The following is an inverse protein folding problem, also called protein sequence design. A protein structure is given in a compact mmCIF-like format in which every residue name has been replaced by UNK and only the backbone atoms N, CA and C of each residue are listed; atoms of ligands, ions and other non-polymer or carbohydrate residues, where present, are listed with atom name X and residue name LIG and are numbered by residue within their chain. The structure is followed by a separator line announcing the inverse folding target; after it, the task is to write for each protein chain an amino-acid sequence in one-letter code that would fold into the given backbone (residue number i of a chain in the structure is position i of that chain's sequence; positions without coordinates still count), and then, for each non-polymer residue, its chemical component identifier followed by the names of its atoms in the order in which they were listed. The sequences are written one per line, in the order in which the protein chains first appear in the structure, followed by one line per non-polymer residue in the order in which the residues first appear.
data_IF_845138373032
#
_entry.id   IF_845138373032
#
_cell.length_a   1.000
_cell.length_b   1.000
_cell.length_c   1.000
_cell.angle_alpha   90.00
_cell.angle_beta   90.00
_cell.angle_gamma   90.00
#
_symmetry.space_group_name_H-M   'P 1'
#
loop_
_entity.id
_entity.type
_entity.pdbx_description
1 polymer ?
#
# COMPACT_ATOMS: atom_id res chain seq x y z
N UNK A 1 27.67 14.55 -48.52
CA UNK A 1 27.28 14.40 -46.70
C UNK A 1 26.56 12.74 -46.66
N UNK A 2 27.12 12.24 -45.77
CA UNK A 2 27.08 11.11 -45.08
C UNK A 2 25.86 11.15 -44.02
N UNK A 3 24.84 10.33 -44.25
CA UNK A 3 23.32 10.07 -43.15
C UNK A 3 24.80 8.91 -42.14
N UNK A 4 24.15 9.54 -40.72
CA UNK A 4 24.78 8.38 -40.19
C UNK A 4 23.12 8.10 -39.24
N UNK A 5 23.14 6.62 -39.67
CA UNK A 5 21.78 6.22 -38.58
C UNK A 5 22.13 5.64 -38.00
N UNK A 6 21.58 6.21 -36.52
CA UNK A 6 21.97 5.73 -35.39
C UNK A 6 20.51 4.35 -35.28
N UNK A 7 21.07 3.54 -34.80
CA UNK A 7 20.52 2.34 -34.61
C UNK A 7 20.79 2.07 -33.23
N UNK A 8 19.23 2.92 -32.88
CA UNK A 8 18.69 2.36 -31.52
C UNK A 8 18.46 0.97 -31.00
N UNK A 9 19.50 0.33 -30.46
CA UNK A 9 18.87 -0.71 -29.65
C UNK A 9 18.42 -0.86 -28.68
N UNK A 10 17.24 -1.16 -28.39
CA UNK A 10 16.00 -1.46 -27.69
C UNK A 10 16.51 -2.71 -26.92
N UNK A 11 17.24 -3.02 -25.98
CA UNK A 11 17.66 -3.89 -24.74
C UNK A 11 16.30 -4.08 -24.21
N UNK A 12 15.34 -5.65 -24.49
CA UNK A 12 13.96 -5.97 -23.55
C UNK A 12 14.37 -5.88 -22.02
N UNK A 13 14.42 -4.83 -21.08
CA UNK A 13 14.57 -5.23 -19.60
C UNK A 13 13.93 -5.80 -19.37
N UNK A 14 13.85 -7.24 -19.13
CA UNK A 14 12.58 -7.84 -18.50
C UNK A 14 13.04 -7.83 -17.21
N UNK A 15 11.52 -6.70 -16.80
CA UNK A 15 11.01 -6.64 -15.62
C UNK A 15 10.29 -7.53 -15.07
N UNK A 16 11.49 -8.55 -14.11
CA UNK A 16 10.34 -10.01 -13.47
C UNK A 16 9.88 -9.21 -12.77
N UNK A 17 7.95 -9.67 -13.08
CA UNK A 17 7.05 -9.52 -12.20
C UNK A 17 7.04 -10.19 -11.22
N UNK A 18 7.20 -9.62 -10.14
CA UNK A 18 7.21 -9.77 -8.91
C UNK A 18 5.77 -9.96 -8.36
N UNK A 19 5.03 -10.79 -8.85
CA UNK A 19 3.99 -11.28 -8.08
C UNK A 19 3.85 -10.96 -6.33
N UNK A 20 2.83 -10.29 -6.40
CA UNK A 20 2.62 -10.29 -4.92
C UNK A 20 1.96 -10.98 -4.53
N UNK A 21 1.64 -11.82 -3.87
CA UNK A 21 0.24 -12.62 -3.25
C UNK A 21 -0.16 -11.32 -2.40
N UNK A 22 -1.65 -11.01 -2.26
CA UNK A 22 -2.24 -10.45 -1.59
C UNK A 22 -2.24 -10.89 -0.26
N UNK A 23 -1.77 -10.18 0.90
CA UNK A 23 -2.36 -10.51 2.36
C UNK A 23 -3.98 -10.54 2.76
N UNK A 24 -4.78 -11.57 2.43
CA UNK A 24 -5.50 -11.84 2.98
C UNK A 24 -5.40 -12.20 4.49
N UNK A 25 -6.46 -10.89 5.02
CA UNK A 25 -6.68 -11.47 6.40
C UNK A 25 -6.88 -10.31 7.33
N UNK A 26 -7.79 -9.27 7.66
CA UNK A 26 -8.39 -8.64 8.71
C UNK A 26 -9.41 -9.67 8.89
N UNK A 27 -9.48 -10.55 9.98
CA UNK A 27 -9.75 -11.30 10.91
C UNK A 27 -10.71 -10.04 11.92
N UNK A 28 -12.05 -9.85 11.24
CA UNK A 28 -12.65 -9.31 12.63
C UNK A 28 -13.04 -10.11 13.48
N UNK A 29 -12.55 -10.09 14.83
CA UNK A 29 -12.55 -10.76 16.29
C UNK A 29 -14.35 -10.48 16.52
N UNK A 30 -15.00 -11.01 16.55
CA UNK A 30 -16.45 -10.78 17.23
C UNK A 30 -15.94 -11.75 19.00
N UNK A 31 -16.54 -11.15 19.53
CA UNK A 31 -16.75 -11.48 21.04
C UNK A 31 -17.70 -12.60 21.43
N UNK A 32 -17.07 -13.81 21.29
CA UNK A 32 -17.78 -14.98 21.62
C UNK A 32 -18.42 -14.56 22.86
N UNK A 33 -18.97 -15.00 23.53
CA UNK A 33 -19.72 -15.50 25.12
C UNK A 33 -19.47 -16.61 25.11
N UNK A 34 -19.77 -17.19 25.87
CA UNK A 34 -20.06 -18.93 25.90
C UNK A 34 -19.00 -19.65 26.95
N UNK A 35 -19.57 -19.69 27.96
CA UNK A 35 -19.40 -20.80 29.02
C UNK A 35 -19.68 -22.22 28.29
N UNK A 36 -18.44 -23.18 28.91
CA UNK A 36 -18.27 -24.27 29.12
C UNK A 36 -17.32 -25.14 30.08
N UNK A 37 -17.49 -25.41 31.18
CA UNK A 37 -16.44 -26.22 31.85
C UNK A 37 -16.84 -27.52 31.35
N UNK A 38 -14.94 -28.13 31.29
CA UNK A 38 -15.18 -29.12 31.04
C UNK A 38 -13.22 -29.67 31.87
N UNK A 39 -12.86 -30.44 32.53
CA UNK A 39 -11.64 -30.96 33.53
C UNK A 39 -11.03 -32.12 33.20
N UNK A 40 -10.05 -32.16 32.13
CA UNK A 40 -9.18 -33.23 32.43
C UNK A 40 -8.16 -33.05 31.78
N UNK A 41 -6.82 -32.83 32.80
CA UNK A 41 -5.43 -33.05 32.85
C UNK A 41 -4.68 -33.48 31.75
N UNK A 42 -3.54 -32.36 31.60
CA UNK A 42 -2.11 -32.33 31.46
C UNK A 42 -1.52 -31.61 31.63
N UNK A 43 -0.17 -31.87 32.00
CA UNK A 43 1.05 -30.81 33.09
C UNK A 43 1.68 -30.54 31.53
N UNK A 44 1.89 -29.56 30.50
CA UNK A 44 2.76 -29.32 29.85
C UNK A 44 3.16 -27.45 30.13
N UNK A 45 4.33 -27.56 30.91
CA UNK A 45 4.87 -26.58 31.12
C UNK A 45 4.48 -25.47 29.96
N UNK A 46 3.85 -24.70 30.13
CA UNK A 46 3.54 -23.08 29.70
C UNK A 46 4.05 -21.93 30.37
N UNK A 47 5.32 -21.58 29.37
CA UNK A 47 6.01 -20.59 30.06
C UNK A 47 4.76 -19.80 29.71
N UNK A 48 4.22 -19.30 30.95
CA UNK A 48 3.51 -18.08 31.31
C UNK A 48 4.53 -16.56 31.04
N UNK A 49 4.29 -16.24 29.82
CA UNK A 49 4.22 -14.45 29.27
C UNK A 49 3.36 -13.90 30.64
N UNK A 50 4.41 -13.43 31.50
CA UNK A 50 4.35 -12.46 32.24
C UNK A 50 3.52 -10.99 31.84
N UNK A 51 1.85 -10.99 32.08
CA UNK A 51 1.50 -9.82 31.05
C UNK A 51 1.69 -8.28 31.82
N UNK A 52 3.28 -8.33 32.39
CA UNK A 52 3.21 -7.26 33.34
C UNK A 52 4.63 -6.39 32.32
N UNK A 53 5.22 -7.21 30.94
CA UNK A 53 5.91 -6.94 30.31
C UNK A 53 5.50 -5.68 29.20
N UNK A 54 5.44 -4.43 29.67
CA UNK A 54 4.80 -3.89 29.00
C UNK A 54 5.53 -3.16 27.20
N UNK A 55 5.08 -2.74 26.52
CA UNK A 55 5.15 -2.21 24.86
C UNK A 55 6.73 -1.36 25.48
N UNK A 56 7.03 -0.96 26.37
CA UNK A 56 8.51 -0.51 27.09
C UNK A 56 9.51 -1.26 26.74
N UNK A 57 9.44 -2.46 27.56
CA UNK A 57 10.61 -3.47 27.59
C UNK A 57 11.03 -4.20 25.95
N UNK A 58 10.25 -4.30 25.31
CA UNK A 58 10.41 -4.75 23.95
C UNK A 58 11.21 -3.44 23.25
N UNK A 59 10.73 -2.79 23.26
CA UNK A 59 11.65 -1.16 22.68
C UNK A 59 13.35 -0.77 23.08
N UNK A 60 13.61 -0.93 24.19
CA UNK A 60 14.30 -1.09 25.57
C UNK A 60 15.25 -2.21 24.54
N UNK A 61 14.89 -3.42 24.44
CA UNK A 61 15.77 -4.53 24.20
C UNK A 61 15.99 -4.26 22.26
N UNK A 62 15.00 -4.09 21.64
CA UNK A 62 15.36 -3.88 20.17
C UNK A 62 16.59 -2.39 20.28
N UNK A 63 16.31 -1.39 20.65
CA UNK A 63 17.17 -0.39 20.73
C UNK A 63 18.68 -1.14 21.48
N UNK A 64 18.56 -1.37 22.43
CA UNK A 64 20.36 -1.93 22.72
C UNK A 64 20.77 -2.95 21.88
N UNK A 65 19.95 -4.06 21.21
CA UNK A 65 20.48 -5.01 20.25
C UNK A 65 20.90 -4.25 18.54
N UNK A 66 20.16 -3.08 18.18
CA UNK A 66 20.58 -2.14 17.04
C UNK A 66 21.78 -1.41 17.89
N UNK A 67 21.89 -1.09 18.48
CA UNK A 67 23.00 -0.28 19.02
C UNK A 67 24.35 -1.43 19.30
N UNK A 68 24.29 -2.47 19.57
CA UNK A 68 25.52 -3.38 19.87
C UNK A 68 25.80 -3.93 18.42
N UNK A 69 25.06 -3.81 17.22
CA UNK A 69 25.28 -4.30 15.70
C UNK A 69 25.76 -2.70 14.74
N UNK A 70 25.73 -1.76 15.78
CA UNK A 70 25.71 -0.34 15.16
C UNK A 70 27.80 -0.44 15.37
N UNK A 71 27.73 -0.79 16.97
CA UNK A 71 29.13 -0.96 17.86
C UNK A 71 30.11 -1.60 17.40
N UNK A 72 29.40 -2.65 16.45
CA UNK A 72 30.26 -4.03 16.54
C UNK A 72 30.61 -4.35 14.97
N UNK A 73 29.91 -3.45 14.33
CA UNK A 73 30.25 -3.59 12.67
C UNK A 73 31.67 -2.99 12.29
N UNK A 74 32.54 -4.21 11.85
CA UNK A 74 33.68 -3.51 11.40
C UNK A 74 33.73 -2.59 10.25
N UNK A 75 32.79 -2.64 9.29
CA UNK A 75 32.51 -1.44 8.14
C UNK A 75 32.29 -0.10 8.47
N UNK A 76 31.90 0.23 9.83
CA UNK A 76 31.60 1.64 9.96
C UNK A 76 32.77 2.17 10.87
N UNK A 77 33.01 3.94 10.36
CA UNK A 77 34.09 4.53 10.88
C UNK A 77 32.71 5.36 12.54
N UNK A 78 33.75 6.08 13.01
CA UNK A 78 33.39 6.57 14.66
C UNK A 78 32.16 7.67 13.98
N UNK A 79 32.09 8.54 13.09
CA UNK A 79 31.26 9.20 12.86
C UNK A 79 30.01 9.14 12.35
N UNK A 80 30.58 7.63 11.56
CA UNK A 80 28.56 7.34 10.59
C UNK A 80 28.49 5.99 11.72
N UNK A 81 28.83 5.89 12.81
CA UNK A 81 27.95 5.53 14.04
C UNK A 81 27.05 6.30 14.53
N UNK A 82 27.62 7.61 14.91
CA UNK A 82 27.39 8.45 15.69
C UNK A 82 26.15 8.98 14.68
N UNK A 83 26.47 9.02 13.75
CA UNK A 83 25.14 9.39 12.94
C UNK A 83 23.96 7.81 12.86
N UNK A 84 24.25 7.00 12.95
CA UNK A 84 23.26 5.76 12.86
C UNK A 84 22.43 5.81 13.73
N UNK A 85 23.62 5.75 15.30
CA UNK A 85 22.86 5.82 16.66
C UNK A 85 21.99 7.05 16.24
N UNK A 86 21.95 8.10 16.44
CA UNK A 86 20.85 9.05 16.52
C UNK A 86 19.77 8.88 15.30
N UNK A 87 19.91 8.61 14.30
CA UNK A 87 19.28 7.98 13.34
C UNK A 87 18.03 7.22 14.02
N UNK A 88 18.66 5.97 14.91
CA UNK A 88 18.12 5.10 15.73
C UNK A 88 16.94 5.87 16.54
N UNK A 89 17.33 6.73 17.44
CA UNK A 89 16.75 7.34 18.33
C UNK A 89 15.46 7.96 17.59
N UNK A 90 15.43 8.55 16.66
CA UNK A 90 14.97 9.33 15.61
C UNK A 90 14.02 8.28 15.21
N UNK A 91 14.39 6.78 14.63
CA UNK A 91 13.57 6.25 13.91
C UNK A 91 12.27 5.50 15.15
N UNK A 92 13.04 5.25 16.50
CA UNK A 92 11.79 4.85 17.45
C UNK A 92 11.26 6.03 17.97
N UNK A 93 11.67 7.01 17.78
CA UNK A 93 10.87 8.44 17.89
C UNK A 93 9.29 8.16 17.89
N UNK A 94 9.59 8.43 15.91
CA UNK A 94 8.46 8.18 14.77
C UNK A 94 7.68 6.95 15.15
N UNK A 95 8.07 6.16 16.17
CA UNK A 95 6.85 5.05 16.92
C UNK A 95 7.29 3.93 15.64
N UNK A 96 8.45 3.87 14.65
CA UNK A 96 8.15 2.71 13.63
C UNK A 96 8.44 1.15 14.27
N UNK A 97 7.90 0.70 13.46
CA UNK A 97 7.46 -1.09 14.00
C UNK A 97 9.00 -1.59 14.05
N UNK A 98 9.46 -2.58 15.15
CA UNK A 98 10.65 -2.94 15.28
C UNK A 98 11.67 -3.72 14.25
N UNK A 99 10.30 -4.68 13.38
CA UNK A 99 10.66 -5.07 12.09
C UNK A 99 11.25 -4.06 10.99
N UNK A 100 10.59 -2.61 10.89
CA UNK A 100 11.23 -2.00 10.10
C UNK A 100 12.25 -1.30 10.58
N UNK A 101 12.54 -0.82 12.01
CA UNK A 101 13.83 -0.28 12.24
C UNK A 101 15.17 -1.28 11.94
N UNK A 102 14.91 -2.35 12.38
CA UNK A 102 15.80 -3.69 12.42
C UNK A 102 16.43 -3.47 10.49
N UNK A 103 15.22 -3.60 9.68
CA UNK A 103 15.05 -3.20 8.46
C UNK A 103 16.73 -2.24 7.80
N UNK A 104 16.76 -0.85 8.54
CA UNK A 104 17.48 0.20 8.62
C UNK A 104 18.46 0.22 8.98
N UNK A 105 19.18 -0.72 9.60
CA UNK A 105 20.64 -0.61 10.82
C UNK A 105 20.87 -2.02 10.05
N UNK A 106 22.57 -2.25 10.57
CA UNK A 106 22.83 -3.25 9.93
C UNK A 106 22.81 -4.46 10.29
N UNK A 107 22.46 -5.64 9.26
CA UNK A 107 21.99 -6.85 9.36
C UNK A 107 22.90 -8.05 9.75
N UNK A 108 22.69 -8.69 10.75
CA UNK A 108 23.84 -10.22 10.97
C UNK A 108 24.02 -11.05 10.02
N UNK A 109 25.26 -11.15 9.08
CA UNK A 109 25.86 -11.70 8.48
C UNK A 109 25.83 -11.15 6.61
N UNK A 110 25.40 -9.64 6.71
CA UNK A 110 25.36 -8.91 5.53
C UNK A 110 26.72 -8.61 5.10
N UNK A 111 28.14 -9.07 5.77
CA UNK A 111 28.95 -8.65 5.40
C UNK A 111 29.04 -8.25 3.89
N UNK A 112 29.61 -6.77 3.33
CA UNK A 112 30.49 -6.38 2.46
C UNK A 112 28.72 -6.50 1.10
N UNK A 113 27.59 -6.55 1.60
CA UNK A 113 26.32 -6.23 -0.01
C UNK A 113 26.14 -4.76 0.57
N UNK A 114 25.96 -4.32 1.65
CA UNK A 114 25.59 -2.91 1.53
C UNK A 114 26.42 -1.64 2.52
N UNK A 115 27.17 -1.36 1.87
CA UNK A 115 27.59 -0.21 2.90
C UNK A 115 27.47 0.51 3.47
N UNK A 116 28.25 1.36 4.28
CA UNK A 116 27.90 2.46 5.51
C UNK A 116 27.02 3.66 4.76
N UNK A 117 27.33 4.09 3.78
CA UNK A 117 27.02 5.11 2.77
C UNK A 117 25.56 4.92 1.92
N UNK A 118 25.28 3.76 1.90
CA UNK A 118 24.08 3.65 1.10
C UNK A 118 22.60 3.05 2.22
N UNK A 119 23.39 2.74 3.38
CA UNK A 119 22.15 2.61 4.78
C UNK A 119 22.15 3.91 5.59
N UNK A 120 23.16 4.39 5.48
CA UNK A 120 22.84 6.23 5.65
C UNK A 120 22.56 7.28 5.18
N UNK A 121 21.88 7.10 3.47
CA UNK A 121 21.29 7.39 2.86
C UNK A 121 19.56 6.70 2.68
N UNK A 122 19.62 5.55 3.17
CA UNK A 122 18.34 5.40 3.14
C UNK A 122 17.69 5.59 4.10
N UNK A 123 18.59 5.83 5.31
CA UNK A 123 17.91 6.22 7.16
C UNK A 123 17.52 7.24 6.99
N UNK A 124 18.23 8.59 5.72
CA UNK A 124 18.31 9.82 6.08
C UNK A 124 16.61 10.22 4.96
N UNK A 125 16.38 9.24 3.93
CA UNK A 125 15.53 9.32 3.02
C UNK A 125 13.86 9.12 4.02
N UNK A 126 14.06 7.89 4.59
CA UNK A 126 12.78 7.36 5.90
C UNK A 126 12.61 8.44 6.82
N UNK A 127 14.01 9.11 7.43
CA UNK A 127 13.68 10.05 8.19
C UNK A 127 12.72 11.37 7.89
N UNK A 128 13.26 12.03 6.34
CA UNK A 128 12.86 13.25 5.96
C UNK A 128 11.70 12.75 5.08
N UNK A 129 11.21 11.72 4.47
CA UNK A 129 9.97 11.36 4.77
C UNK A 129 9.27 11.87 5.71
N UNK A 130 9.31 11.20 7.13
CA UNK A 130 8.56 11.55 7.87
C UNK A 130 8.17 12.84 8.67
N UNK A 131 9.28 13.72 8.71
CA UNK A 131 9.52 15.13 8.94
C UNK A 131 8.44 15.59 7.74
N UNK A 132 8.68 15.04 6.40
CA UNK A 132 7.33 15.83 5.85
C UNK A 132 5.91 15.25 5.50
N UNK A 133 5.49 14.52 6.58
CA UNK A 133 4.13 13.81 7.29
C UNK A 133 4.28 12.64 5.66
N UNK A 134 5.06 12.48 5.33
CA UNK A 134 4.75 11.52 4.53
C UNK A 134 4.77 9.43 4.63
N UNK A 135 4.07 9.23 4.45
CA UNK A 135 4.26 7.34 5.08
C UNK A 135 5.50 6.80 4.98
N UNK A 136 6.28 7.20 5.71
CA UNK A 136 8.03 7.09 5.86
C UNK A 136 7.92 5.29 6.16
N UNK A 137 7.12 4.69 6.77
CA UNK A 137 6.84 3.15 6.87
C UNK A 137 6.51 2.57 5.70
N UNK A 138 6.34 2.61 4.63
CA UNK A 138 6.53 2.21 3.36
C UNK A 138 7.46 2.49 2.72
N UNK A 139 8.67 2.95 2.88
CA UNK A 139 9.66 3.13 2.35
C UNK A 139 10.53 2.64 3.43
N UNK A 140 10.80 2.50 4.86
CA UNK A 140 11.25 1.44 5.48
C UNK A 140 11.04 -0.09 5.20
N UNK A 141 9.27 -0.03 4.90
CA UNK A 141 9.13 -1.50 4.23
C UNK A 141 9.75 -2.42 3.09
N UNK A 142 9.64 -1.40 2.11
CA UNK A 142 10.56 -1.86 1.26
C UNK A 142 12.06 -1.80 0.93
N UNK A 143 13.33 -1.02 1.80
CA UNK A 143 13.92 -1.19 2.32
C UNK A 143 14.16 -2.43 2.45
N UNK A 144 13.57 -2.95 3.95
CA UNK A 144 13.84 -4.04 4.54
C UNK A 144 13.23 -5.40 3.39
N UNK A 145 12.54 -5.12 2.45
CA UNK A 145 12.03 -5.99 1.66
C UNK A 145 13.29 -6.53 0.35
N UNK A 146 13.52 -5.37 -0.12
CA UNK A 146 14.55 -5.14 -1.21
C UNK A 146 16.28 -6.06 -0.44
N UNK A 147 16.55 -5.11 0.77
CA UNK A 147 18.03 -5.82 1.43
C UNK A 147 17.62 -7.60 1.25
N UNK A 148 16.84 -7.98 1.99
CA UNK A 148 16.24 -9.40 2.50
C UNK A 148 16.38 -10.09 0.88
N UNK A 149 16.13 -9.32 -0.31
CA UNK A 149 16.11 -10.44 -1.44
C UNK A 149 17.74 -10.24 -2.22
N UNK A 150 18.09 -9.68 -1.23
CA UNK A 150 19.32 -9.37 -2.05
C UNK A 150 19.57 -7.80 -2.86
N UNK A 151 19.20 -6.94 -3.44
CA UNK A 151 18.61 -6.34 -3.93
C UNK A 151 20.04 -5.21 -4.01
N UNK A 152 20.70 -4.71 -5.34
CA UNK A 152 21.74 -4.24 -5.58
C UNK A 152 21.38 -2.34 -4.77
N UNK A 153 22.09 -1.96 -4.17
CA UNK A 153 22.23 -0.33 -3.54
C UNK A 153 21.24 0.68 -4.42
N UNK A 154 21.78 0.68 -5.73
CA UNK A 154 21.50 1.30 -6.68
C UNK A 154 19.87 1.19 -7.29
N UNK A 155 19.84 0.22 -7.32
CA UNK A 155 18.67 -0.29 -7.48
C UNK A 155 17.72 -0.29 -6.44
N UNK A 156 17.80 -0.56 -5.71
CA UNK A 156 16.94 -0.28 -4.26
C UNK A 156 16.85 1.79 -4.38
N UNK A 157 17.97 2.38 -3.97
CA UNK A 157 17.71 3.83 -4.18
C UNK A 157 17.17 4.46 -5.31
N UNK A 158 16.67 3.53 -6.23
CA UNK A 158 15.75 3.46 -7.77
C UNK A 158 14.60 3.63 -7.66
N UNK A 159 14.28 2.48 -6.41
CA UNK A 159 12.86 1.81 -6.31
C UNK A 159 12.03 3.15 -4.96
N UNK A 160 13.66 3.31 -3.78
CA UNK A 160 12.95 4.18 -2.84
C UNK A 160 12.91 5.62 -3.96
N UNK A 161 13.28 6.52 -4.79
CA UNK A 161 12.96 7.69 -5.49
C UNK A 161 11.62 7.98 -6.03
N UNK A 162 11.72 6.53 -6.88
CA UNK A 162 10.02 6.49 -7.15
C UNK A 162 8.83 6.58 -6.12
N UNK A 163 8.94 6.10 -5.30
CA UNK A 163 7.83 5.81 -4.18
C UNK A 163 7.81 6.85 -2.84
N UNK A 164 9.23 7.48 -3.00
CA UNK A 164 9.06 9.11 -2.48
C UNK A 164 8.35 9.82 -3.48
N UNK A 165 8.62 10.11 -4.91
CA UNK A 165 7.67 10.68 -5.65
C UNK A 165 5.86 10.46 -5.61
N UNK A 166 5.51 9.10 -5.79
CA UNK A 166 4.29 8.67 -5.61
C UNK A 166 3.75 9.21 -4.09
N UNK A 167 4.12 9.04 -2.92
CA UNK A 167 3.99 9.35 -1.38
C UNK A 167 3.90 10.96 -1.99
N UNK A 168 4.35 11.32 -2.38
CA UNK A 168 4.50 12.94 -2.71
C UNK A 168 3.31 13.75 -3.55
N UNK A 169 2.96 13.21 -3.97
CA UNK A 169 1.70 13.30 -5.26
C UNK A 169 0.33 12.82 -4.53
N UNK A 170 0.76 11.42 -4.18
CA UNK A 170 -0.83 11.07 -2.92
C UNK A 170 -0.65 12.09 -1.86
N UNK A 171 0.26 12.49 -1.26
CA UNK A 171 -0.25 12.97 0.17
C UNK A 171 -0.75 14.80 -0.74
N UNK A 172 0.00 15.29 -1.40
CA UNK A 172 -0.90 16.76 -2.44
C UNK A 172 -2.09 16.02 -2.57
N UNK A 173 -2.78 15.39 -3.72
CA UNK A 173 -3.70 15.05 -4.24
C UNK A 173 -4.75 15.06 -3.14
N UNK A 174 -4.52 13.98 -2.20
CA UNK A 174 -5.20 14.27 -0.78
C UNK A 174 -5.82 15.63 0.26
N UNK A 175 -4.43 16.46 0.21
CA UNK A 175 -4.89 17.97 0.74
C UNK A 175 -4.92 18.57 -0.20
N UNK A 176 -5.24 18.62 -1.51
CA UNK A 176 -6.24 19.14 -2.64
C UNK A 176 -7.47 18.79 -2.24
N UNK A 177 -7.98 17.62 -2.44
CA UNK A 177 -9.63 16.70 -1.94
C UNK A 177 -9.63 17.48 -0.93
N UNK A 178 -9.23 17.19 0.30
CA UNK A 178 -9.53 18.37 1.52
C UNK A 178 -10.10 19.41 1.48
N UNK A 179 -9.06 20.37 1.00
CA UNK A 179 -9.08 21.85 0.83
C UNK A 179 -10.56 22.14 -0.47
N UNK A 180 -10.77 21.19 -1.36
CA UNK A 180 -12.02 21.10 -2.06
C UNK A 180 -12.95 20.82 -1.74
N UNK A 181 -12.95 20.11 -0.50
CA UNK A 181 -14.49 20.16 0.37
C UNK A 181 -14.48 18.29 0.79
N UNK A 182 -13.66 17.89 0.21
CA UNK A 182 -13.66 16.36 0.72
C UNK A 182 -13.65 15.58 2.06
N UNK A 183 -14.19 15.37 2.89
CA UNK A 183 -14.11 15.48 4.75
C UNK A 183 -13.25 14.25 4.61
N UNK A 184 -12.24 14.60 5.58
CA UNK A 184 -11.20 13.50 6.28
C UNK A 184 -11.81 12.44 7.19
N UNK A 185 -11.23 11.49 7.51
CA UNK A 185 -11.39 10.31 7.99
C UNK A 185 -11.78 10.70 9.93
N UNK A 186 -10.75 12.28 10.00
CA UNK A 186 -10.99 12.96 11.32
C UNK A 186 -9.68 11.93 12.03
N UNK A 187 -9.22 11.01 11.74
CA UNK A 187 -8.01 10.08 12.26
C UNK A 187 -6.97 10.48 11.13
N UNK A 188 -5.86 10.99 12.30
CA UNK A 188 -4.38 10.93 11.00
C UNK A 188 -3.67 9.91 10.66
N UNK A 189 -3.74 8.82 11.79
CA UNK A 189 -3.75 7.54 11.15
C UNK A 189 -3.43 6.91 10.21
N UNK A 190 -5.83 6.90 10.18
CA UNK A 190 -6.21 6.39 8.86
C UNK A 190 -6.07 7.23 7.92
N UNK A 191 -5.63 8.81 7.22
CA UNK A 191 -5.25 9.23 6.68
C UNK A 191 -3.97 9.28 5.94
N UNK A 192 -3.12 8.63 7.02
CA UNK A 192 -1.65 8.33 6.35
C UNK A 192 -1.46 6.60 5.61
N UNK A 193 -2.49 5.88 6.85
CA UNK A 193 -2.69 4.85 6.08
C UNK A 193 -3.60 4.82 3.85
N UNK A 194 -4.43 5.55 4.10
CA UNK A 194 -5.25 6.29 2.80
C UNK A 194 -3.93 6.73 1.70
N UNK A 195 -3.01 7.81 2.11
CA UNK A 195 -2.12 8.02 1.26
C UNK A 195 -0.94 6.95 1.12
N UNK A 196 -0.83 6.17 1.96
CA UNK A 196 -0.16 5.13 1.59
C UNK A 196 -0.39 4.38 0.38
N UNK A 197 -1.78 3.85 0.30
CA UNK A 197 -2.45 3.34 -0.15
C UNK A 197 -2.69 3.80 -1.73
N UNK A 198 -3.19 5.00 -1.75
CA UNK A 198 -2.97 5.39 -3.14
C UNK A 198 -1.13 5.81 -3.64
N UNK A 199 -0.68 5.39 -2.43
CA UNK A 199 1.04 5.70 -3.36
C UNK A 199 1.38 4.60 -3.63
N UNK A 200 0.67 3.20 -3.22
CA UNK A 200 0.95 1.90 -3.91
C UNK A 200 0.56 1.53 -5.14
N UNK A 201 -1.07 2.10 -5.09
CA UNK A 201 -1.70 2.37 -6.24
C UNK A 201 -1.17 2.82 -8.01
N UNK A 202 -0.58 4.06 -7.40
CA UNK A 202 0.81 4.59 -8.20
C UNK A 202 1.34 3.71 -8.68
N UNK A 203 2.08 3.08 -8.01
CA UNK A 203 3.25 2.03 -7.73
C UNK A 203 2.78 1.23 -8.82
N UNK A 204 1.60 0.73 -8.69
CA UNK A 204 0.74 -0.82 -9.49
C UNK A 204 0.06 -0.09 -10.91
N UNK A 205 0.35 1.11 -10.97
CA UNK A 205 0.52 1.48 -12.83
C UNK A 205 -0.75 2.55 -12.61
N UNK A 206 -1.13 3.06 -11.49
CA UNK A 206 -2.24 4.35 -11.96
C UNK A 206 -1.19 5.76 -11.62
N UNK A 207 -1.55 6.66 -13.10
CA UNK A 207 -0.65 7.59 -13.32
C UNK A 207 -1.41 8.62 -12.59
N UNK A 208 -0.60 9.80 -12.07
CA UNK A 208 -0.83 10.87 -11.24
C UNK A 208 -2.07 11.61 -12.30
N UNK A 209 -2.05 11.68 -13.49
CA UNK A 209 -3.18 12.38 -14.03
C UNK A 209 -4.46 11.93 -14.38
N UNK A 210 -4.67 10.30 -13.79
CA UNK A 210 -5.78 9.42 -13.33
C UNK A 210 -6.16 9.55 -12.22
N UNK A 211 -4.89 9.69 -11.08
CA UNK A 211 -5.42 10.39 -9.68
C UNK A 211 -6.05 11.66 -9.66
N UNK A 212 -5.58 13.00 -9.97
CA UNK A 212 -6.01 13.93 -10.40
C UNK A 212 -7.93 13.84 -11.08
N UNK A 213 -7.92 13.07 -12.32
CA UNK A 213 -8.98 13.41 -12.25
C UNK A 213 -9.54 12.71 -11.58
N UNK A 214 -9.80 11.48 -11.03
CA UNK A 214 -10.22 10.82 -9.86
C UNK A 214 -10.94 11.71 -8.38
N UNK A 215 -9.73 12.96 -8.28
CA UNK A 215 -10.14 13.41 -6.96
C UNK A 215 -10.68 14.39 -7.73
N UNK A 216 -10.84 15.05 -9.17
CA UNK A 216 -11.64 15.94 -9.22
C UNK A 216 -12.99 15.62 -9.31
N UNK A 217 -13.64 14.24 -9.46
CA UNK A 217 -14.79 14.07 -9.47
C UNK A 217 -15.76 13.72 -7.76
N UNK A 218 -14.40 13.07 -7.18
CA UNK A 218 -14.55 13.27 -5.38
C UNK A 218 -14.46 14.51 -4.99
N UNK A 219 -14.06 16.02 -5.64
CA UNK A 219 -14.57 17.24 -5.00
C UNK A 219 -15.67 17.31 -5.83
N UNK A 220 -16.37 16.95 -6.87
CA UNK A 220 -17.74 17.60 -7.21
C UNK A 220 -18.93 17.07 -6.49
N UNK A 221 -18.48 15.77 -6.24
CA UNK A 221 -19.37 14.76 -5.27
C UNK A 221 -19.91 15.46 -4.14
N UNK A 222 -18.30 16.14 -3.45
CA UNK A 222 -18.28 16.41 -1.87
C UNK A 222 -19.05 17.64 -1.84
N UNK A 223 -19.06 18.78 -2.82
CA UNK A 223 -20.09 20.08 -3.17
C UNK A 223 -21.96 19.57 -2.80
N UNK A 224 -21.78 18.56 -3.77
CA UNK A 224 -23.54 18.30 -4.20
C UNK A 224 -24.00 16.56 -2.74
N UNK A 225 -23.36 15.77 -2.50
CA UNK A 225 -23.84 14.50 -1.59
C UNK A 225 -22.81 14.57 -0.98
N UNK A 226 -21.62 14.85 -0.85
CA UNK A 226 -20.96 14.40 0.75
C UNK A 226 -19.78 13.43 -0.32
N UNK A 227 -18.28 13.50 0.29
CA UNK A 227 -17.73 12.64 -0.69
C UNK A 227 -16.59 12.50 0.87
N UNK A 228 -15.79 11.46 0.92
CA UNK A 228 -14.86 11.19 2.02
C UNK A 228 -13.54 10.91 1.52
N UNK A 229 -12.34 10.98 2.05
CA UNK A 229 -10.97 10.46 1.67
C UNK A 229 -11.00 8.87 1.27
N UNK A 230 -12.16 8.15 2.37
CA UNK A 230 -12.00 6.47 2.23
C UNK A 230 -12.91 6.74 0.75
N UNK A 231 -13.86 7.36 0.48
CA UNK A 231 -14.50 7.02 -1.09
C UNK A 231 -13.51 7.53 -1.56
N UNK A 232 -12.52 8.50 -1.82
CA UNK A 232 -11.61 8.72 -2.77
C UNK A 232 -10.44 7.57 -3.35
N UNK A 233 -9.83 6.90 -2.07
CA UNK A 233 -8.69 6.04 -1.92
C UNK A 233 -9.57 4.72 -2.77
N UNK A 234 -10.62 4.08 -2.17
CA UNK A 234 -11.41 2.96 -2.92
C UNK A 234 -11.70 3.47 -4.16
N UNK A 235 -11.81 4.47 -4.75
CA UNK A 235 -12.25 4.69 -6.37
C UNK A 235 -10.19 4.55 -7.40
N UNK A 236 -9.72 5.01 -6.56
CA UNK A 236 -8.28 4.85 -7.09
C UNK A 236 -7.54 3.49 -6.59
N UNK A 237 -8.19 2.70 -6.09
CA UNK A 237 -7.94 1.11 -5.03
C UNK A 237 -8.70 0.72 -6.48
N UNK A 238 -9.65 0.57 -7.35
CA UNK A 238 -11.02 0.15 -7.78
C UNK A 238 -10.12 -0.11 -8.99
N UNK A 239 -9.67 2.05 -9.32
CA UNK A 239 -9.10 1.70 -10.83
C UNK A 239 -8.10 0.84 -10.90
N UNK A 240 -6.98 1.15 -10.36
CA UNK A 240 -5.57 0.38 -10.31
C UNK A 240 -6.36 -1.49 -10.21
N UNK A 241 -7.23 -2.25 -9.65
CA UNK A 241 -7.62 -3.08 -9.78
C UNK A 241 -8.15 -3.18 -11.04
N UNK A 242 -8.77 -2.72 -11.69
CA UNK A 242 -8.97 -2.49 -13.15
C UNK A 242 -8.14 -2.35 -14.10
N UNK A 243 -6.98 -1.49 -14.10
CA UNK A 243 -5.77 -1.68 -15.27
C UNK A 243 -5.01 -3.00 -14.96
N UNK A 244 -4.61 -3.70 -13.46
CA UNK A 244 -4.30 -4.51 -13.19
C UNK A 244 -4.60 -5.91 -14.16
N UNK A 245 -6.10 -5.54 -14.67
CA UNK A 245 -6.45 -7.06 -15.51
C UNK A 245 -7.02 -6.68 -16.51
N UNK A 246 -5.92 -5.42 -17.25
CA UNK A 246 -5.58 -5.02 -18.35
C UNK A 246 -6.61 -3.81 -19.03
N UNK A 247 -7.49 -3.36 -18.20
CA UNK A 247 -8.49 -2.28 -18.63
C UNK A 247 -7.38 -1.14 -18.77
N UNK A 248 -7.85 -0.28 -19.60
CA UNK A 248 -6.91 0.85 -20.29
C UNK A 248 -7.43 1.60 -19.08
N UNK A 249 -6.08 2.61 -18.96
CA UNK A 249 -6.45 3.69 -17.71
C UNK A 249 -7.00 4.19 -17.68
N UNK A 250 -7.43 5.08 -18.97
CA UNK A 250 -8.29 6.14 -19.20
C UNK A 250 -9.77 5.73 -18.90
N UNK A 251 -9.93 4.41 -19.10
CA UNK A 251 -11.20 3.87 -18.71
C UNK A 251 -11.75 3.27 -17.66
N UNK A 252 -10.74 3.07 -16.86
CA UNK A 252 -10.68 2.55 -15.73
C UNK A 252 -11.02 3.44 -14.63
N UNK A 253 -10.42 4.71 -15.72
CA UNK A 253 -10.43 6.39 -14.44
C UNK A 253 -11.57 6.67 -14.40
N UNK A 254 -12.32 6.96 -15.66
CA UNK A 254 -13.64 7.05 -15.96
C UNK A 254 -15.06 6.77 -15.58
N UNK A 255 -14.58 5.20 -15.36
CA UNK A 255 -16.09 4.42 -14.48
C UNK A 255 -15.79 4.50 -13.48
N UNK A 256 -14.56 4.46 -12.43
CA UNK A 256 -14.73 4.68 -11.14
C UNK A 256 -15.06 6.54 -10.81
N UNK A 257 -14.80 7.24 -12.00
CA UNK A 257 -15.77 8.81 -11.66
C UNK A 257 -16.77 8.93 -11.82
N UNK A 258 -17.66 7.94 -12.78
CA UNK A 258 -19.09 7.45 -12.89
C UNK A 258 -19.70 7.12 -11.74
N UNK A 259 -19.07 5.95 -11.02
CA UNK A 259 -19.29 5.73 -9.56
C UNK A 259 -19.44 6.60 -8.32
N UNK A 260 -18.11 8.13 -8.78
CA UNK A 260 -18.31 8.87 -7.76
C UNK A 260 -19.73 9.55 -8.10
N UNK A 261 -19.59 9.66 -8.92
CA UNK A 261 -20.78 10.97 -9.60
C UNK A 261 -22.24 10.58 -9.66
N UNK A 262 -22.26 9.12 -9.26
CA UNK A 262 -23.28 8.65 -8.83
C UNK A 262 -23.37 8.26 -7.39
N UNK A 263 -22.75 8.74 -6.67
CA UNK A 263 -22.99 8.57 -5.28
C UNK A 263 -22.55 7.40 -4.57
N UNK A 264 -21.47 6.03 -5.18
CA UNK A 264 -21.43 5.10 -4.66
C UNK A 264 -20.31 5.11 -3.85
N UNK A 265 -20.40 4.43 -2.42
CA UNK A 265 -19.84 4.69 -1.22
C UNK A 265 -18.60 3.79 -1.93
N UNK A 266 -17.85 4.11 -0.76
CA UNK A 266 -16.31 3.07 -0.77
C UNK A 266 -16.74 1.57 -0.63
N UNK A 267 -17.37 1.32 -0.51
CA UNK A 267 -17.74 -0.56 -0.08
C UNK A 267 -18.08 -0.98 -1.64
N UNK A 268 -18.99 -0.17 -2.18
CA UNK A 268 -19.95 0.14 -3.78
C UNK A 268 -19.09 -0.07 -4.77
N UNK A 269 -17.73 0.85 -4.37
CA UNK A 269 -16.53 0.94 -5.15
C UNK A 269 -16.21 -0.26 -5.39
N UNK A 270 -15.76 -0.74 -4.67
CA UNK A 270 -14.59 -1.75 -4.30
C UNK A 270 -15.08 -3.17 -4.79
N UNK A 271 -16.86 -3.32 -4.88
CA UNK A 271 -17.79 -4.69 -5.82
C UNK A 271 -17.08 -4.67 -6.42
N UNK A 272 -17.77 -2.78 -7.53
CA UNK A 272 -17.54 -2.97 -8.89
C UNK A 272 -16.29 -3.96 -9.24
N UNK A 273 -14.72 -3.34 -8.79
CA UNK A 273 -13.59 -3.84 -9.19
C UNK A 273 -13.79 -5.66 -8.72
N UNK A 274 -14.51 -5.89 -7.75
CA UNK A 274 -14.25 -7.22 -7.25
C UNK A 274 -15.45 -8.00 -8.99
N UNK A 275 -16.71 -7.60 -9.37
CA UNK A 275 -17.45 -8.23 -10.06
C UNK A 275 -17.00 -7.86 -11.51
N UNK A 276 -15.86 -6.95 -12.16
CA UNK A 276 -14.92 -6.84 -13.09
C UNK A 276 -14.11 -8.18 -13.17
N UNK A 277 -13.39 -8.38 -11.57
CA UNK A 277 -12.31 -9.29 -11.57
C UNK A 277 -13.01 -10.86 -11.79
N UNK A 278 -13.91 -11.15 -11.00
CA UNK A 278 -14.65 -12.49 -10.61
C UNK A 278 -15.22 -12.99 -12.27
N UNK A 279 -16.04 -11.79 -13.07
CA UNK A 279 -16.46 -11.94 -14.20
C UNK A 279 -14.99 -12.20 -15.32
N UNK A 280 -14.42 -11.57 -14.79
CA UNK A 280 -13.20 -11.95 -16.07
C UNK A 280 -12.60 -13.96 -15.60
N UNK A 281 -12.71 -14.05 -14.47
CA UNK A 281 -12.37 -15.41 -13.56
C UNK A 281 -12.75 -16.07 -14.47
N UNK A 282 -14.43 -16.18 -14.85
CA UNK A 282 -15.41 -17.21 -15.57
C UNK A 282 -15.17 -17.19 -16.42
N UNK A 283 -14.65 -16.15 -17.05
CA UNK A 283 -14.10 -16.58 -18.67
C UNK A 283 -15.18 -15.23 -19.27
N UNK A 284 -15.99 -14.21 -18.69
CA UNK A 284 -16.72 -13.34 -19.44
C UNK A 284 -15.14 -12.21 -20.28
N UNK A 285 -15.91 -12.01 -21.19
CA UNK A 285 -15.22 -10.67 -21.97
C UNK A 285 -14.86 -9.17 -21.11
N UNK A 286 -13.69 -8.98 -20.69
CA UNK A 286 -13.61 -7.79 -19.94
C UNK A 286 -14.68 -6.39 -20.53
N UNK A 287 -14.52 -6.01 -21.92
CA UNK A 287 -14.58 -5.21 -22.09
C UNK A 287 -16.29 -5.31 -22.35
N UNK A 288 -17.00 -6.62 -22.45
CA UNK A 288 -18.60 -6.90 -22.75
C UNK A 288 -18.89 -6.07 -20.91
N UNK A 289 -18.16 -6.74 -20.12
CA UNK A 289 -18.81 -6.90 -18.89
C UNK A 289 -18.33 -5.14 -18.47
N UNK A 290 -17.57 -4.61 -18.26
CA UNK A 290 -17.00 -3.06 -18.30
C UNK A 290 -18.45 -2.44 -19.15
N UNK A 291 -18.69 -2.63 -20.18
CA UNK A 291 -20.15 -1.69 -20.96
C UNK A 291 -21.17 -1.48 -20.41
N UNK A 292 -21.54 -3.65 -20.02
CA UNK A 292 -22.76 -3.76 -19.28
C UNK A 292 -22.88 -2.63 -18.20
N UNK A 293 -21.62 -3.20 -17.09
CA UNK A 293 -21.33 -2.15 -15.76
C UNK A 293 -21.61 -0.94 -16.00
N UNK A 294 -21.54 0.03 -17.49
CA UNK A 294 -21.30 1.17 -17.30
C UNK A 294 -22.90 1.73 -17.70
N UNK A 295 -23.49 0.94 -18.36
CA UNK A 295 -24.49 1.24 -18.47
C UNK A 295 -25.75 1.17 -17.53
N UNK A 296 -25.87 0.39 -17.00
CA UNK A 296 -25.83 0.38 -15.52
C UNK A 296 -25.92 0.96 -14.42
N UNK A 297 -24.74 1.36 -14.36
CA UNK A 297 -24.37 2.71 -13.66
C UNK A 297 -24.54 3.93 -13.90
N UNK A 298 -25.09 3.82 -15.17
CA UNK A 298 -25.44 5.42 -15.66
C UNK A 298 -26.80 5.43 -15.54
N UNK A 299 -27.56 4.21 -15.28
CA UNK A 299 -29.04 4.44 -15.00
C UNK A 299 -29.12 4.13 -13.29
N UNK A 300 -28.17 4.54 -12.81
CA UNK A 300 -28.32 4.84 -11.42
C UNK A 300 -28.64 2.78 -10.71
N UNK A 301 -28.62 2.10 -10.94
CA UNK A 301 -28.79 0.59 -10.89
C UNK A 301 -27.35 0.61 -9.09
N UNK A 302 -27.78 -0.20 -8.43
CA UNK A 302 -26.98 -0.52 -6.89
C UNK A 302 -26.66 -1.57 -7.08
N UNK A 303 -25.37 -1.63 -6.61
CA UNK A 303 -24.37 -2.85 -7.01
C UNK A 303 -24.66 -4.07 -6.48
N UNK A 304 -25.21 -4.22 -5.65
CA UNK A 304 -26.65 -5.58 -5.37
C UNK A 304 -27.43 -6.24 -6.61
N UNK A 305 -28.37 -4.85 -7.04
CA UNK A 305 -28.57 -5.42 -8.25
C UNK A 305 -27.87 -6.04 -9.43
N UNK A 306 -26.75 -5.12 -10.04
CA UNK A 306 -25.95 -5.60 -11.11
C UNK A 306 -25.38 -7.13 -10.61
N UNK A 307 -24.50 -7.49 -9.33
CA UNK A 307 -24.10 -8.58 -9.04
C UNK A 307 -25.29 -9.30 -9.41
N UNK A 308 -26.64 -9.04 -8.56
CA UNK A 308 -27.68 -10.25 -9.12
C UNK A 308 -27.62 -11.07 -10.49
N UNK A 309 -27.94 -9.58 -11.48
CA UNK A 309 -27.66 -10.01 -12.73
C UNK A 309 -26.77 -10.36 -13.68
N UNK A 310 -25.65 -9.94 -13.08
CA UNK A 310 -24.00 -11.15 -13.51
C UNK A 310 -24.05 -12.36 -13.12
N UNK A 311 -24.58 -12.91 -12.09
CA UNK A 311 -24.90 -14.30 -12.10
C UNK A 311 -26.17 -14.64 -12.33
N UNK A 312 -27.31 -14.25 -12.99
CA UNK A 312 -27.97 -15.13 -13.94
C UNK A 312 -27.58 -14.76 -15.32
N UNK A 313 -26.39 -14.21 -16.06
CA UNK A 313 -26.10 -14.17 -16.92
C UNK A 313 -24.62 -15.08 -16.97
N UNK A 314 -24.35 -15.75 -15.90
CA UNK A 314 -23.49 -16.72 -15.67
C UNK A 314 -22.13 -16.21 -15.44
N UNK A 315 -21.56 -14.84 -15.34
CA UNK A 315 -20.40 -13.93 -15.30
C UNK A 315 -19.90 -13.89 -13.85
N UNK A 316 -20.90 -14.33 -12.53
CA UNK A 316 -20.54 -14.75 -11.56
C UNK A 316 -20.62 -15.75 -10.90
N UNK A 317 -20.12 -16.89 -9.80
CA UNK A 317 -19.96 -17.80 -9.27
C UNK A 317 -20.96 -17.81 -8.32
N UNK A 318 -21.70 -18.93 -7.79
CA UNK A 318 -22.19 -18.95 -6.13
C UNK A 318 -21.07 -17.84 -5.29
N UNK A 319 -20.14 -18.01 -5.51
CA UNK A 319 -19.38 -18.02 -4.15
C UNK A 319 -19.14 -16.79 -4.00
N UNK A 320 -19.30 -15.50 -5.37
CA UNK A 320 -18.64 -14.22 -5.19
C UNK A 320 -19.70 -13.40 -4.12
N UNK A 321 -20.53 -14.01 -3.76
CA UNK A 321 -21.38 -13.15 -2.64
C UNK A 321 -21.08 -12.81 -1.19
N UNK A 322 -20.26 -13.57 -0.99
CA UNK A 322 -19.60 -13.53 0.17
C UNK A 322 -18.42 -13.37 0.17
N UNK A 323 -17.61 -12.17 -0.33
CA UNK A 323 -16.10 -11.92 -0.04
C UNK A 323 -16.10 -11.15 0.49
#
# INVERSE_FOLDING_TARGET
MRNIAVSWIIVPVTVGLLLFAPAAGFAQSEPETGNAEDPSGDRGVARTHSPADGPNQDMNALHERIQSRIQESPALDAGQREKMERNLERCLHLGMRDYQVEGLFPMPGEHGRMDAAHLLDMQERVLASADSGLPADLLADKIREGRMKGVAPDVLAGVMQRLETHMSVAHREMGLAVAEGVTPTGNERAERHLQRGLALDMWRGLHEEDLEQIREHASQRAMHMGCSTIDLAAAAETATELIEQGIEPARARDMVGMGLDQGYSAQEMRQIGQMVMSSTMHGAPSEETLRWMEHHMHNGAQTDEMMRQMMQHGWLGPRDMYG
#
